data_IF_888656232222
#
_entry.id   IF_888656232222
#
_cell.length_a   1.000
_cell.length_b   1.000
_cell.length_c   1.000
_cell.angle_alpha   90.00
_cell.angle_beta   90.00
_cell.angle_gamma   90.00
#
_symmetry.space_group_name_H-M   'P 1'
#
loop_
_entity.id
_entity.type
_entity.pdbx_description
1 polymer ?
#
# COMPACT_ATOMS: atom_id res chain seq x y z
N UNK A 1 -65.60 26.83 -82.58
CA UNK A 1 -64.60 27.63 -81.90
C UNK A 1 -64.92 27.46 -80.52
N UNK A 2 -66.36 26.88 -80.28
CA UNK A 2 -66.24 26.72 -78.55
C UNK A 2 -65.77 25.50 -77.97
N UNK A 3 -65.32 24.49 -78.56
CA UNK A 3 -64.76 23.21 -78.22
C UNK A 3 -63.33 23.44 -77.69
N UNK A 4 -62.72 24.08 -78.44
CA UNK A 4 -61.10 24.00 -78.95
C UNK A 4 -60.43 25.09 -77.12
N UNK A 5 -61.13 25.78 -77.07
CA UNK A 5 -61.38 27.13 -75.92
C UNK A 5 -61.58 26.21 -74.44
N UNK A 6 -62.46 25.52 -74.35
CA UNK A 6 -62.78 24.47 -73.46
C UNK A 6 -62.27 23.74 -72.61
N UNK A 7 -61.00 22.87 -74.08
CA UNK A 7 -60.15 21.80 -73.85
C UNK A 7 -58.86 22.31 -73.65
N UNK A 8 -58.69 23.96 -74.40
CA UNK A 8 -57.23 24.35 -73.44
C UNK A 8 -57.54 24.74 -71.87
N UNK A 9 -58.27 24.87 -71.87
CA UNK A 9 -58.63 25.62 -70.38
C UNK A 9 -58.45 24.12 -69.28
N UNK A 10 -59.14 23.08 -69.63
CA UNK A 10 -59.03 22.16 -68.68
C UNK A 10 -57.57 21.36 -68.89
N UNK A 11 -56.58 21.35 -70.20
CA UNK A 11 -55.04 21.18 -70.31
C UNK A 11 -54.51 22.12 -69.34
N UNK A 12 -54.69 23.12 -69.09
CA UNK A 12 -54.40 24.63 -68.82
C UNK A 12 -54.33 24.06 -66.58
N UNK A 13 -55.68 23.97 -66.73
CA UNK A 13 -55.60 23.59 -65.39
C UNK A 13 -55.41 21.94 -64.67
N UNK A 14 -55.12 21.31 -65.76
CA UNK A 14 -54.52 19.43 -65.52
C UNK A 14 -52.76 20.05 -65.46
N UNK A 15 -52.26 21.22 -66.44
CA UNK A 15 -50.82 21.38 -65.87
C UNK A 15 -50.50 22.07 -64.42
N UNK A 16 -51.48 22.91 -64.34
CA UNK A 16 -51.35 23.56 -62.91
C UNK A 16 -51.73 22.97 -61.96
N UNK A 17 -52.20 21.88 -61.71
CA UNK A 17 -52.40 21.16 -60.82
C UNK A 17 -51.32 19.95 -60.44
N UNK A 18 -50.71 19.74 -61.90
CA UNK A 18 -49.97 18.24 -61.79
C UNK A 18 -48.55 19.46 -61.43
N UNK A 19 -48.27 20.60 -61.86
CA UNK A 19 -47.19 21.09 -60.66
C UNK A 19 -47.67 21.37 -59.53
N UNK A 20 -48.62 21.97 -58.94
CA UNK A 20 -49.00 21.76 -57.63
C UNK A 20 -48.52 20.77 -57.18
N UNK A 21 -48.75 19.46 -57.59
CA UNK A 21 -48.41 18.19 -56.93
C UNK A 21 -47.36 17.91 -56.85
N UNK A 22 -46.57 17.71 -57.88
CA UNK A 22 -44.94 18.34 -57.91
C UNK A 22 -44.39 19.22 -56.92
N UNK A 23 -44.74 20.39 -56.57
CA UNK A 23 -44.27 21.09 -55.37
C UNK A 23 -44.20 20.79 -54.26
N UNK A 24 -45.75 20.04 -54.32
CA UNK A 24 -46.30 19.39 -52.97
C UNK A 24 -45.56 18.32 -52.69
N UNK A 25 -45.42 17.25 -53.39
CA UNK A 25 -44.97 15.89 -53.81
C UNK A 25 -42.69 16.15 -53.23
N UNK A 26 -42.60 17.51 -53.77
CA UNK A 26 -40.97 17.20 -53.33
C UNK A 26 -40.76 18.31 -52.41
N UNK A 27 -41.72 19.06 -52.11
CA UNK A 27 -41.77 20.04 -50.70
C UNK A 27 -41.92 18.59 -49.44
N UNK A 28 -42.88 18.16 -49.27
CA UNK A 28 -43.27 16.94 -48.39
C UNK A 28 -41.81 16.07 -48.54
N UNK A 29 -41.36 15.18 -49.07
CA UNK A 29 -40.45 14.72 -49.41
C UNK A 29 -38.75 14.83 -48.74
N UNK A 30 -38.74 16.35 -48.97
CA UNK A 30 -37.30 16.88 -48.56
C UNK A 30 -37.64 17.40 -46.88
N UNK A 31 -38.95 17.66 -46.65
CA UNK A 31 -39.42 17.88 -44.96
C UNK A 31 -39.76 16.38 -44.67
N UNK A 32 -39.98 15.38 -45.54
CA UNK A 32 -40.03 13.78 -44.52
C UNK A 32 -38.36 13.56 -44.18
N UNK A 33 -37.83 14.05 -45.05
CA UNK A 33 -36.45 13.15 -45.08
C UNK A 33 -35.32 14.10 -43.84
N UNK A 34 -36.12 15.25 -44.21
CA UNK A 34 -34.69 16.48 -43.18
C UNK A 34 -35.34 16.32 -41.63
N UNK A 35 -37.03 15.98 -41.48
CA UNK A 35 -37.06 15.28 -40.09
C UNK A 35 -36.99 13.88 -39.90
N UNK A 36 -36.78 12.97 -40.64
CA UNK A 36 -35.95 11.55 -40.55
C UNK A 36 -34.74 11.71 -40.39
N UNK A 37 -33.73 12.56 -40.95
CA UNK A 37 -32.51 12.12 -40.21
C UNK A 37 -32.15 13.23 -39.20
N UNK A 38 -33.09 14.31 -39.03
CA UNK A 38 -32.86 14.30 -37.30
C UNK A 38 -33.25 13.92 -36.22
N UNK A 39 -34.65 13.28 -36.70
CA UNK A 39 -35.09 11.77 -35.59
C UNK A 39 -33.81 11.28 -35.54
N UNK A 40 -32.91 10.40 -36.39
CA UNK A 40 -32.17 9.60 -36.45
C UNK A 40 -30.99 10.10 -36.18
N UNK A 41 -30.33 11.08 -36.24
CA UNK A 41 -29.17 11.95 -35.51
C UNK A 41 -29.20 12.05 -33.71
N UNK A 42 -30.58 12.52 -33.85
CA UNK A 42 -31.16 12.27 -32.04
C UNK A 42 -31.08 11.14 -31.00
N UNK A 43 -31.36 10.03 -31.95
CA UNK A 43 -31.09 9.03 -31.08
C UNK A 43 -30.06 8.29 -31.04
N UNK A 44 -29.06 8.64 -32.26
CA UNK A 44 -27.98 8.18 -32.05
C UNK A 44 -27.07 9.10 -31.27
N UNK A 45 -27.45 10.64 -30.93
CA UNK A 45 -26.79 11.08 -30.24
C UNK A 45 -27.48 11.06 -28.75
N UNK A 46 -28.64 10.54 -28.49
CA UNK A 46 -29.09 9.96 -26.99
C UNK A 46 -27.87 8.75 -26.96
N UNK A 47 -28.38 7.52 -27.63
CA UNK A 47 -27.58 6.46 -27.54
C UNK A 47 -26.56 6.90 -27.05
N UNK A 48 -25.48 7.50 -27.67
CA UNK A 48 -23.68 8.03 -27.33
C UNK A 48 -23.87 8.62 -26.09
N UNK A 49 -25.22 9.32 -25.70
CA UNK A 49 -24.76 10.32 -24.24
C UNK A 49 -24.99 9.17 -23.55
N UNK A 50 -25.90 8.17 -23.70
CA UNK A 50 -26.17 7.43 -22.33
C UNK A 50 -24.95 6.76 -22.52
N UNK A 51 -24.24 5.95 -23.29
CA UNK A 51 -22.93 5.34 -23.27
C UNK A 51 -21.86 6.51 -22.58
N UNK A 52 -21.70 7.37 -22.96
CA UNK A 52 -20.65 8.10 -22.32
C UNK A 52 -20.87 8.53 -20.38
N UNK A 53 -22.46 8.82 -20.36
CA UNK A 53 -22.55 8.63 -19.12
C UNK A 53 -22.08 7.23 -18.17
N UNK A 54 -22.72 5.88 -18.83
CA UNK A 54 -22.01 4.86 -18.43
C UNK A 54 -20.79 4.61 -18.10
N UNK A 55 -19.86 5.09 -19.01
CA UNK A 55 -18.46 5.47 -19.31
C UNK A 55 -17.74 6.00 -18.09
N UNK A 56 -18.73 7.25 -17.89
CA UNK A 56 -17.97 8.09 -17.13
C UNK A 56 -18.31 7.64 -15.54
N UNK A 57 -19.29 6.79 -15.42
CA UNK A 57 -19.85 6.26 -14.12
C UNK A 57 -18.67 5.33 -14.18
N UNK A 58 -18.21 4.14 -14.74
CA UNK A 58 -17.37 3.02 -14.04
C UNK A 58 -15.62 3.75 -14.73
N UNK A 59 -15.38 4.81 -14.98
CA UNK A 59 -14.15 5.36 -14.49
C UNK A 59 -14.12 6.04 -13.30
N UNK A 60 -15.34 6.94 -12.87
CA UNK A 60 -15.22 7.03 -11.89
C UNK A 60 -15.09 5.78 -10.41
N UNK A 61 -15.97 4.67 -11.10
CA UNK A 61 -15.60 3.30 -9.96
C UNK A 61 -14.11 3.13 -9.83
N UNK A 62 -13.65 3.12 -10.86
CA UNK A 62 -12.61 2.41 -11.18
C UNK A 62 -11.34 3.39 -10.75
N UNK A 63 -11.74 4.60 -11.00
CA UNK A 63 -11.12 5.86 -10.40
C UNK A 63 -10.88 5.76 -8.32
N UNK A 64 -11.79 5.28 -8.15
CA UNK A 64 -12.07 5.42 -6.66
C UNK A 64 -11.37 3.77 -6.28
N UNK A 65 -11.68 3.04 -6.97
CA UNK A 65 -10.57 2.04 -6.66
C UNK A 65 -9.37 1.73 -6.74
N UNK A 66 -8.90 2.40 -7.55
CA UNK A 66 -7.22 2.84 -7.66
C UNK A 66 -7.26 3.61 -6.46
N UNK A 67 -7.52 4.45 -6.21
CA UNK A 67 -6.97 5.28 -5.15
C UNK A 67 -7.37 4.72 -3.78
N UNK A 68 -8.43 3.81 -3.08
CA UNK A 68 -8.34 2.66 -2.18
C UNK A 68 -6.83 1.72 -2.18
N UNK A 69 -7.02 1.34 -3.51
CA UNK A 69 -5.71 0.11 -3.71
C UNK A 69 -4.17 1.03 -3.20
N UNK A 70 -4.27 1.93 -3.83
CA UNK A 70 -2.96 3.04 -3.76
C UNK A 70 -2.83 3.32 -2.29
N UNK A 71 -3.41 3.25 -1.54
CA UNK A 71 -3.92 3.84 -0.01
C UNK A 71 -3.13 2.48 0.51
N UNK A 72 -3.64 1.54 0.63
CA UNK A 72 -3.72 0.27 0.91
C UNK A 72 -2.51 -0.31 0.84
N UNK A 73 -1.51 -0.21 -0.37
CA UNK A 73 -0.50 -0.13 -0.65
C UNK A 73 0.70 0.70 -0.17
N UNK A 74 0.22 1.86 0.54
CA UNK A 74 1.15 2.84 0.62
C UNK A 74 1.29 2.26 2.47
N UNK A 75 -0.30 2.35 3.15
CA UNK A 75 0.19 1.05 4.38
C UNK A 75 1.29 0.42 4.67
N UNK A 76 0.22 -1.00 4.08
CA UNK A 76 0.92 -2.19 3.67
C UNK A 76 3.21 -1.82 3.72
N UNK A 77 3.19 -0.42 3.00
CA UNK A 77 4.45 -0.13 2.62
C UNK A 77 5.30 0.42 4.08
N UNK A 78 4.91 0.45 5.13
CA UNK A 78 5.27 2.13 5.76
C UNK A 78 6.47 0.89 6.56
N UNK A 79 7.41 1.70 6.93
CA UNK A 79 8.21 1.04 7.67
C UNK A 79 9.02 2.13 8.70
N UNK A 80 8.77 0.95 10.00
CA UNK A 80 9.00 1.99 11.44
C UNK A 80 10.34 1.74 11.88
N UNK A 81 11.11 2.53 12.49
CA UNK A 81 11.62 3.08 13.06
C UNK A 81 12.02 1.85 14.16
N UNK A 82 12.88 0.74 14.44
CA UNK A 82 12.13 0.32 16.13
C UNK A 82 13.41 0.11 16.75
N UNK A 83 14.85 0.28 16.03
CA UNK A 83 16.02 0.28 16.90
C UNK A 83 16.97 0.73 16.51
N UNK A 84 18.35 1.62 16.97
CA UNK A 84 19.41 2.07 16.11
C UNK A 84 20.58 1.26 16.64
N UNK A 85 21.81 1.51 15.56
CA UNK A 85 22.92 0.90 15.73
C UNK A 85 23.94 1.69 15.85
N UNK A 86 25.02 2.05 16.52
CA UNK A 86 26.26 2.90 16.51
C UNK A 86 27.30 2.09 16.38
N UNK A 87 27.84 2.15 15.57
CA UNK A 87 29.38 1.41 15.95
C UNK A 87 30.44 2.63 16.03
N UNK A 88 30.96 1.80 17.51
CA UNK A 88 31.85 2.62 18.04
C UNK A 88 33.08 2.64 18.04
N UNK A 89 33.21 1.28 18.01
CA UNK A 89 35.21 0.74 17.68
C UNK A 89 34.98 -0.55 16.97
N UNK A 90 36.04 -1.02 16.25
CA UNK A 90 36.07 -2.41 15.67
C UNK A 90 37.24 -2.53 15.73
N UNK A 91 37.91 -3.80 16.10
CA UNK A 91 39.12 -4.57 16.23
C UNK A 91 39.58 -5.34 15.59
N UNK A 92 40.45 -4.89 14.15
CA UNK A 92 40.87 -6.17 13.20
C UNK A 92 41.56 -7.11 13.67
N UNK A 93 41.48 -8.46 12.80
CA UNK A 93 42.28 -9.42 12.91
C UNK A 93 41.91 -10.83 12.74
N UNK A 94 42.43 -12.17 12.56
CA UNK A 94 41.75 -12.88 12.37
C UNK A 94 40.20 -13.59 12.74
N UNK A 95 40.15 -13.03 13.93
CA UNK A 95 38.94 -12.95 14.27
C UNK A 95 38.17 -10.99 14.97
N UNK A 96 37.97 -10.62 14.27
CA UNK A 96 37.85 -9.29 14.76
C UNK A 96 36.77 -8.83 15.70
N UNK A 97 36.38 -8.05 16.35
CA UNK A 97 35.28 -7.80 17.05
C UNK A 97 35.03 -6.43 17.57
N UNK A 98 33.59 -6.03 17.54
CA UNK A 98 32.91 -5.28 16.68
C UNK A 98 32.34 -4.68 18.27
N UNK A 99 32.65 -3.64 18.79
CA UNK A 99 31.85 -2.66 19.82
C UNK A 99 31.01 -1.64 19.08
N UNK A 100 29.51 -1.92 19.76
CA UNK A 100 28.44 -1.26 19.09
C UNK A 100 27.63 -0.66 20.17
N UNK A 101 26.77 0.52 20.13
CA UNK A 101 25.39 0.60 20.85
C UNK A 101 24.39 0.73 20.19
N UNK A 102 23.44 -0.08 21.01
CA UNK A 102 22.08 -0.66 21.08
C UNK A 102 20.59 0.52 21.29
N UNK A 103 20.38 0.55 20.83
CA UNK A 103 19.01 1.42 21.63
C UNK A 103 17.77 1.24 20.72
N UNK A 104 16.47 0.84 21.76
CA UNK A 104 15.11 0.98 20.84
C UNK A 104 15.09 1.92 20.75
N UNK A 105 13.56 2.37 19.63
CA UNK A 105 13.52 3.88 19.16
C UNK A 105 11.62 4.03 18.89
N UNK A 106 11.32 5.07 19.14
CA UNK A 106 9.67 5.38 19.34
C UNK A 106 9.73 5.60 17.85
N UNK A 107 8.17 5.35 17.42
CA UNK A 107 8.11 5.85 16.17
C UNK A 107 8.37 7.37 15.58
N UNK A 108 8.56 8.41 16.70
CA UNK A 108 9.14 9.71 16.46
C UNK A 108 10.85 9.74 16.52
N UNK A 109 11.24 8.42 16.22
CA UNK A 109 12.54 8.77 16.70
C UNK A 109 13.20 8.72 17.29
N UNK A 110 12.64 8.90 18.87
CA UNK A 110 13.20 9.21 19.94
C UNK A 110 13.91 7.79 20.34
N UNK A 111 14.62 7.90 21.18
CA UNK A 111 15.60 6.81 22.30
C UNK A 111 14.36 6.26 23.43
N UNK A 112 14.34 4.93 22.98
CA UNK A 112 13.82 4.09 24.47
C UNK A 112 14.86 3.20 25.34
N UNK A 113 14.40 3.91 26.96
CA UNK A 113 15.16 3.36 27.90
C UNK A 113 16.55 3.35 27.62
N UNK A 114 17.51 2.54 28.20
CA UNK A 114 18.81 2.86 28.85
C UNK A 114 19.74 2.40 26.97
N UNK A 115 20.85 3.16 26.66
CA UNK A 115 21.45 2.74 25.75
C UNK A 115 22.62 1.46 26.07
N UNK A 116 22.02 0.13 25.00
CA UNK A 116 22.89 -0.67 25.73
C UNK A 116 24.23 -1.00 25.11
N UNK A 117 25.57 -1.25 25.27
CA UNK A 117 26.56 -1.14 24.58
C UNK A 117 27.30 -2.60 24.72
N UNK A 118 27.33 -3.45 23.54
CA UNK A 118 27.64 -4.82 23.67
C UNK A 118 29.03 -4.76 22.47
N UNK A 119 29.85 -5.73 22.42
CA UNK A 119 30.99 -6.00 21.83
C UNK A 119 30.59 -7.43 21.06
N UNK A 120 30.44 -7.86 20.22
CA UNK A 120 30.66 -9.26 19.01
C UNK A 120 31.62 -9.55 18.59
N UNK A 121 31.82 -10.88 18.38
CA UNK A 121 32.77 -11.60 17.89
C UNK A 121 32.67 -11.75 16.57
N UNK A 122 33.63 -10.83 15.30
CA UNK A 122 33.30 -10.56 14.00
C UNK A 122 32.75 -9.00 14.00
N UNK A 123 33.09 -8.93 12.23
CA UNK A 123 32.33 -7.56 11.74
C UNK A 123 30.58 -7.33 11.79
N UNK A 124 29.84 -8.89 11.56
CA UNK A 124 28.35 -8.87 10.91
C UNK A 124 27.29 -9.06 12.42
N UNK A 125 27.29 -8.00 12.30
CA UNK A 125 25.79 -8.26 14.19
C UNK A 125 24.18 -8.60 12.75
N UNK A 126 24.14 -10.19 13.87
CA UNK A 126 22.91 -10.36 13.98
C UNK A 126 22.30 -9.63 14.62
N UNK A 127 20.42 -9.33 14.51
CA UNK A 127 19.78 -9.01 15.32
C UNK A 127 18.32 -9.90 15.42
N UNK A 128 18.62 -10.76 16.40
CA UNK A 128 17.40 -11.83 16.67
C UNK A 128 16.28 -11.55 16.89
N UNK A 129 14.97 -12.00 16.76
CA UNK A 129 14.01 -11.33 17.34
C UNK A 129 12.82 -12.29 16.96
N UNK A 130 11.53 -12.53 17.45
CA UNK A 130 10.56 -12.64 17.08
C UNK A 130 9.34 -12.02 16.77
N UNK A 131 9.15 -12.14 15.56
CA UNK A 131 7.91 -11.60 14.89
C UNK A 131 6.94 -11.97 14.51
N UNK A 132 5.84 -11.52 14.89
CA UNK A 132 4.81 -11.89 14.28
C UNK A 132 3.95 -10.52 13.02
N UNK A 133 3.56 -11.21 12.11
CA UNK A 133 2.93 -10.63 11.28
C UNK A 133 1.57 -11.02 11.17
N UNK A 134 0.82 -9.74 10.46
CA UNK A 134 -0.92 -9.74 10.71
C UNK A 134 -0.97 -9.73 9.23
N UNK A 135 -3.03 -9.86 9.08
CA UNK A 135 -3.23 -10.05 7.73
C UNK A 135 -3.47 -8.91 7.19
N UNK A 136 -2.95 -8.66 5.45
CA UNK A 136 -2.93 -7.35 4.94
C UNK A 136 -4.55 -6.37 5.43
N UNK A 137 -5.40 -7.24 5.51
CA UNK A 137 -6.51 -6.47 5.97
C UNK A 137 -6.56 -5.60 7.28
N UNK A 138 -6.06 -5.95 8.21
CA UNK A 138 -5.97 -5.29 9.43
C UNK A 138 -4.93 -4.08 9.40
N UNK A 139 -4.07 -4.09 8.47
CA UNK A 139 -3.13 -3.11 8.18
C UNK A 139 -4.17 -1.94 7.43
N UNK A 140 -4.68 -2.29 6.49
CA UNK A 140 -5.24 -1.18 5.25
C UNK A 140 -6.58 -0.79 6.32
N UNK A 141 -7.15 -1.69 7.22
CA UNK A 141 -8.08 -0.94 7.68
C UNK A 141 -7.76 -0.39 8.78
N UNK A 142 -6.43 -0.37 8.87
CA UNK A 142 -5.82 0.61 10.55
C UNK A 142 -6.20 0.22 11.51
N UNK A 143 -6.43 -0.88 12.05
CA UNK A 143 -6.81 -1.89 13.03
C UNK A 143 -5.76 -1.34 14.00
N UNK A 144 -6.23 -0.64 15.15
CA UNK A 144 -5.71 0.06 16.20
C UNK A 144 -4.64 -1.31 17.03
N UNK A 145 -4.58 -1.92 16.86
CA UNK A 145 -3.69 -3.32 17.67
C UNK A 145 -2.95 -4.11 16.45
N UNK A 146 -3.81 -4.23 15.58
CA UNK A 146 -3.15 -4.70 14.65
C UNK A 146 -2.75 -4.55 13.37
N UNK A 147 -2.82 -2.83 12.73
CA UNK A 147 -2.44 -2.20 12.04
C UNK A 147 -1.22 -2.09 11.27
N UNK A 148 0.38 -2.86 12.00
CA UNK A 148 1.51 -3.33 11.80
C UNK A 148 1.82 -4.53 12.57
N UNK A 149 2.69 -4.86 11.89
CA UNK A 149 3.68 -6.27 11.98
C UNK A 149 4.30 -5.21 13.42
N UNK A 150 4.25 -6.44 14.41
CA UNK A 150 5.25 -6.30 15.65
C UNK A 150 6.76 -7.46 15.81
N UNK A 151 7.97 -7.18 16.69
CA UNK A 151 8.69 -7.34 17.10
C UNK A 151 9.00 -7.67 18.32
N UNK A 152 10.06 -8.76 18.91
CA UNK A 152 10.01 -8.93 20.24
C UNK A 152 11.93 -9.23 20.15
N UNK A 153 12.75 -8.23 20.56
CA UNK A 153 14.05 -8.55 20.50
C UNK A 153 14.90 -9.20 21.65
N UNK A 154 14.93 -10.94 21.07
CA UNK A 154 15.60 -11.54 21.83
C UNK A 154 17.25 -11.58 21.97
N UNK A 155 18.38 -11.30 21.38
CA UNK A 155 19.41 -11.11 21.63
C UNK A 155 20.16 -10.33 20.20
N UNK A 156 21.25 -10.41 20.07
CA UNK A 156 22.43 -9.71 19.50
C UNK A 156 23.97 -10.33 19.20
N UNK A 157 24.28 -10.88 18.21
CA UNK A 157 25.66 -11.67 17.91
C UNK A 157 26.27 -11.34 17.23
N UNK A 158 27.62 -12.15 17.14
CA UNK A 158 28.49 -12.12 15.58
C UNK A 158 28.85 -13.29 15.07
N UNK A 159 29.08 -13.27 13.96
CA UNK A 159 29.42 -14.48 13.02
C UNK A 159 29.73 -15.70 13.50
N UNK A 160 30.75 -15.11 14.60
CA UNK A 160 31.63 -16.09 15.00
C UNK A 160 31.20 -16.28 16.61
N UNK A 161 29.99 -16.07 17.10
CA UNK A 161 29.77 -15.89 17.68
C UNK A 161 28.29 -17.19 18.16
N UNK A 162 28.25 -18.68 19.04
CA UNK A 162 27.19 -19.16 19.04
C UNK A 162 25.59 -18.06 19.52
N UNK A 163 24.51 -18.29 18.84
CA UNK A 163 23.71 -17.46 19.22
C UNK A 163 22.92 -18.17 20.70
N UNK A 164 23.26 -19.14 21.35
CA UNK A 164 22.95 -19.12 22.34
C UNK A 164 24.10 -18.43 23.66
N UNK A 165 25.31 -17.92 23.19
CA UNK A 165 26.10 -17.10 23.93
C UNK A 165 25.92 -15.94 23.37
N UNK A 166 24.88 -15.05 22.56
CA UNK A 166 24.35 -13.88 22.46
C UNK A 166 24.10 -13.12 23.37
N UNK A 167 24.53 -11.51 23.57
CA UNK A 167 23.57 -11.09 24.27
C UNK A 167 22.57 -10.57 24.41
N UNK A 168 21.59 -10.70 25.55
CA UNK A 168 20.16 -10.70 25.74
C UNK A 168 19.69 -9.14 24.85
N UNK A 169 18.52 -8.97 24.39
CA UNK A 169 18.15 -7.82 24.53
C UNK A 169 16.83 -7.14 25.68
N UNK A 170 16.36 -8.24 25.22
CA UNK A 170 15.06 -8.18 25.87
C UNK A 170 15.11 -9.16 26.84
N UNK A 171 14.90 -9.13 28.52
CA UNK A 171 14.36 -10.68 28.99
C UNK A 171 13.22 -11.59 28.37
N UNK A 172 13.60 -12.65 28.39
CA UNK A 172 11.98 -13.82 28.02
C UNK A 172 11.23 -13.37 29.12
N UNK A 173 9.89 -12.48 28.34
CA UNK A 173 9.34 -12.00 29.46
C UNK A 173 8.91 -10.64 29.61
N UNK A 174 9.85 -9.92 28.92
CA UNK A 174 9.50 -8.29 28.56
C UNK A 174 9.19 -8.15 27.71
N UNK A 175 8.50 -6.78 27.39
CA UNK A 175 7.76 -6.26 25.77
C UNK A 175 8.65 -5.55 25.36
N UNK A 176 9.00 -5.75 23.80
CA UNK A 176 9.72 -4.81 23.59
C UNK A 176 8.91 -3.27 23.27
N UNK A 177 10.28 -1.96 23.88
CA UNK A 177 10.21 -1.03 24.59
C UNK A 177 9.06 -0.39 23.53
N UNK A 178 9.53 -0.24 22.02
CA UNK A 178 9.10 0.34 20.55
C UNK A 178 7.73 0.62 20.81
N UNK A 179 6.48 -0.47 20.94
CA UNK A 179 5.01 -0.55 21.18
C UNK A 179 4.56 -0.01 22.09
N UNK A 180 5.41 0.15 23.15
CA UNK A 180 4.77 0.54 24.28
C UNK A 180 4.47 2.08 24.59
N UNK A 181 5.09 3.04 23.85
CA UNK A 181 4.59 4.47 24.22
C UNK A 181 4.55 4.78 25.31
N UNK A 182 4.96 4.67 26.29
CA UNK A 182 5.31 4.49 27.81
C UNK A 182 3.61 4.16 28.19
N UNK A 183 2.36 3.28 28.04
CA UNK A 183 1.09 3.02 28.27
C UNK A 183 1.77 1.15 29.07
N UNK A 184 0.69 0.36 29.47
CA UNK A 184 1.26 -0.40 30.07
C UNK A 184 0.78 -1.87 28.95
N UNK A 185 1.09 -3.02 28.79
CA UNK A 185 0.75 -3.85 27.60
C UNK A 185 -0.89 -4.34 27.97
N UNK A 186 -1.77 -3.61 26.40
CA UNK A 186 -3.01 -4.54 26.84
C UNK A 186 -2.98 -6.20 26.88
N UNK A 187 -4.13 -6.30 27.58
CA UNK A 187 -4.50 -7.76 27.57
C UNK A 187 -4.18 -8.45 26.61
N UNK A 188 -4.51 -8.19 25.31
CA UNK A 188 -4.83 -8.60 24.05
C UNK A 188 -3.46 -8.82 23.17
N UNK A 189 -2.66 -7.56 23.57
CA UNK A 189 -1.18 -7.98 22.82
C UNK A 189 -0.39 -8.80 23.95
N UNK A 190 -0.44 -9.25 25.26
CA UNK A 190 0.07 -10.05 26.13
C UNK A 190 -0.44 -11.31 25.68
N UNK A 191 -1.34 -11.58 25.70
CA UNK A 191 -2.31 -12.82 24.65
C UNK A 191 -1.34 -13.64 23.59
N UNK A 192 -1.25 -12.46 22.44
CA UNK A 192 -0.54 -12.63 21.48
C UNK A 192 1.17 -13.05 21.44
N UNK A 193 1.78 -12.80 22.60
CA UNK A 193 3.56 -13.20 22.92
C UNK A 193 3.05 -14.36 23.92
N UNK A 194 2.46 -14.95 25.06
CA UNK A 194 2.62 -15.54 25.51
C UNK A 194 1.84 -17.17 24.57
N UNK A 195 0.89 -17.08 23.70
CA UNK A 195 1.01 -18.14 22.50
C UNK A 195 1.36 -17.65 21.66
N UNK A 196 2.61 -17.07 21.24
CA UNK A 196 3.71 -16.90 20.03
C UNK A 196 3.92 -17.96 19.30
N UNK A 197 4.58 -19.15 19.99
CA UNK A 197 4.98 -20.59 19.32
C UNK A 197 3.55 -20.82 18.94
N UNK A 198 2.55 -20.99 19.55
CA UNK A 198 1.09 -21.47 19.18
C UNK A 198 0.37 -21.16 17.96
N UNK A 199 0.53 -20.13 17.57
CA UNK A 199 -0.04 -19.16 16.68
C UNK A 199 1.30 -19.82 15.20
N UNK A 200 3.02 -19.93 15.72
CA UNK A 200 3.36 -20.29 14.62
C UNK A 200 3.53 -21.50 14.21
N UNK A 201 2.38 -22.58 15.07
CA UNK A 201 2.31 -24.22 14.84
C UNK A 201 1.20 -24.57 14.36
N UNK A 202 0.29 -23.78 14.79
CA UNK A 202 -1.63 -23.98 14.27
C UNK A 202 -2.40 -22.71 13.77
N UNK A 203 -2.14 -23.32 11.91
CA UNK A 203 -2.49 -21.91 11.13
C UNK A 203 -4.06 -21.86 11.39
N UNK A 204 -5.07 -23.30 12.04
CA UNK A 204 -6.38 -22.46 12.54
C UNK A 204 -6.46 -21.19 13.78
N UNK A 205 -5.23 -21.17 14.66
CA UNK A 205 -5.69 -20.05 15.77
C UNK A 205 -4.50 -19.13 15.34
N UNK A 206 -3.80 -19.15 14.06
CA UNK A 206 -3.36 -18.07 13.90
C UNK A 206 -4.43 -17.34 13.14
N UNK A 207 -4.97 -17.60 11.76
CA UNK A 207 -5.90 -17.11 11.47
C UNK A 207 -7.16 -16.51 12.24
N UNK A 208 -7.70 -17.26 13.49
CA UNK A 208 -8.54 -17.07 14.17
C UNK A 208 -7.86 -15.53 15.00
N UNK A 209 -7.10 -15.60 15.46
CA UNK A 209 -5.67 -14.11 15.74
C UNK A 209 -6.26 -13.13 14.97
N UNK A 210 -6.05 -13.14 13.61
CA UNK A 210 -5.59 -12.36 12.71
C UNK A 210 -3.93 -12.28 12.08
N UNK A 211 -3.51 -13.55 12.61
CA UNK A 211 -1.94 -13.37 11.96
C UNK A 211 -1.91 -14.66 10.84
N UNK A 212 -0.70 -13.84 10.34
CA UNK A 212 -0.64 -14.22 8.53
C UNK A 212 0.44 -15.24 9.21
N UNK A 213 2.43 -14.35 9.81
CA UNK A 213 2.81 -15.27 10.16
C UNK A 213 3.37 -15.21 11.71
N UNK A 214 4.33 -16.50 12.35
CA UNK A 214 4.72 -15.95 13.69
C UNK A 214 6.29 -16.53 13.48
N UNK A 215 7.24 -16.44 13.37
CA UNK A 215 8.13 -16.79 13.50
C UNK A 215 9.15 -15.89 14.34
N UNK A 216 10.70 -16.55 14.05
CA UNK A 216 12.14 -15.81 14.09
C UNK A 216 12.78 -15.29 13.13
N UNK A 217 13.13 -14.25 13.05
CA UNK A 217 14.41 -13.41 12.29
C UNK A 217 15.17 -13.01 12.94
N UNK A 218 16.58 -12.88 11.94
CA UNK A 218 17.74 -12.80 12.41
C UNK A 218 18.42 -12.10 11.23
N UNK A 219 18.05 -11.05 11.01
CA UNK A 219 18.56 -9.87 9.59
C UNK A 219 20.32 -9.54 10.42
N UNK A 220 20.63 -9.70 9.43
CA UNK A 220 22.54 -9.78 9.58
C UNK A 220 22.89 -8.33 8.60
N UNK A 221 23.99 -7.63 9.26
CA UNK A 221 24.45 -6.54 8.36
C UNK A 221 25.92 -6.49 8.56
N UNK A 222 26.86 -6.44 7.70
CA UNK A 222 28.40 -6.02 8.37
C UNK A 222 28.50 -4.84 8.55
N UNK A 223 28.92 -4.51 9.91
CA UNK A 223 29.27 -2.77 10.31
C UNK A 223 30.16 -2.78 9.75
N UNK A 224 30.42 -1.07 9.88
CA UNK A 224 31.35 -0.77 9.47
C UNK A 224 31.89 0.28 10.67
N UNK A 225 33.51 0.68 11.01
CA UNK A 225 33.50 1.66 12.17
C UNK A 225 32.87 3.29 11.80
N UNK A 226 32.23 3.85 12.59
CA UNK A 226 32.07 5.53 12.41
C UNK A 226 30.39 5.48 11.86
N UNK A 227 29.34 4.49 11.34
CA UNK A 227 28.63 4.26 10.61
C UNK A 227 27.70 4.24 12.06
N UNK A 228 26.19 4.71 11.66
CA UNK A 228 24.69 4.16 12.27
C UNK A 228 23.95 3.33 10.88
N UNK A 229 23.35 2.63 11.72
CA UNK A 229 22.16 1.78 11.07
C UNK A 229 20.78 2.38 11.82
N UNK A 230 19.88 1.83 11.10
CA UNK A 230 18.50 1.44 11.55
C UNK A 230 18.31 -0.17 11.52
N UNK A 231 17.85 -0.43 12.27
CA UNK A 231 16.67 -1.13 12.35
C UNK A 231 14.96 -0.82 12.01
N UNK A 232 14.50 -1.49 10.85
CA UNK A 232 12.89 -1.09 10.47
C UNK A 232 12.29 -2.37 10.57
N UNK A 233 11.05 -2.34 11.18
CA UNK A 233 9.94 -3.51 10.42
C UNK A 233 9.26 -2.76 9.70
N UNK A 234 8.98 -3.80 8.33
CA UNK A 234 7.74 -3.33 7.32
C UNK A 234 6.68 -3.97 8.30
N UNK A 235 5.97 -2.66 8.11
CA UNK A 235 4.12 -2.90 8.43
C UNK A 235 3.43 -4.15 8.37
N UNK A 236 3.83 -4.74 6.98
CA UNK A 236 3.16 -5.84 6.39
C UNK A 236 4.49 -7.06 6.49
N UNK A 237 5.97 -6.83 6.81
CA UNK A 237 6.62 -7.55 6.64
C UNK A 237 7.78 -8.19 7.84
N UNK A 238 9.09 -7.81 7.68
CA UNK A 238 10.03 -8.65 8.95
C UNK A 238 11.14 -7.32 8.94
N UNK A 239 12.06 -7.49 9.38
CA UNK A 239 13.48 -6.66 10.02
C UNK A 239 13.97 -6.64 8.72
N UNK A 240 14.72 -5.17 8.72
CA UNK A 240 15.56 -5.02 8.25
C UNK A 240 16.80 -3.72 8.73
N UNK A 241 18.00 -3.81 8.36
CA UNK A 241 18.99 -3.14 8.60
C UNK A 241 19.38 -2.39 7.42
N UNK A 242 19.17 -1.27 7.99
CA UNK A 242 19.64 0.16 6.97
C UNK A 242 20.91 0.72 7.09
N UNK A 243 21.77 1.36 6.96
CA UNK A 243 22.53 2.63 7.22
C UNK A 243 21.77 4.19 6.93
N UNK A 244 22.47 4.43 8.05
CA UNK A 244 21.82 5.79 7.80
C UNK A 244 23.43 7.02 7.55
N UNK A 245 22.94 7.65 6.62
CA UNK A 245 23.54 8.70 6.66
C UNK A 245 23.93 9.56 7.26
N UNK A 246 24.46 9.52 8.58
CA UNK A 246 25.32 10.69 9.08
C UNK A 246 26.09 11.61 8.72
N UNK A 247 25.86 12.95 8.93
CA UNK A 247 26.79 13.54 8.76
C UNK A 247 27.93 13.76 9.50
N UNK A 248 28.88 14.44 9.09
CA UNK A 248 30.61 13.64 9.72
C UNK A 248 30.52 14.95 10.91
N UNK A 249 30.85 14.00 12.17
CA UNK A 249 30.71 14.90 13.71
C UNK A 249 31.80 15.75 13.32
N UNK A 250 32.38 16.34 12.53
CA UNK A 250 32.99 17.91 12.59
C UNK A 250 32.57 19.08 11.81
N UNK A 251 31.28 19.11 11.79
CA UNK A 251 30.59 20.54 11.20
C UNK A 251 29.67 20.92 12.11
N UNK A 252 29.79 21.11 13.10
CA UNK A 252 29.65 22.23 14.23
C UNK A 252 30.55 22.62 15.24
#
# INVERSE_FOLDING_TARGET
MSNTVSNVALILRSLVSLVILGLLGTGGFVAYRAFDERSALERELSEKSAELAKLAADNAELTKENARLDLALRLLKVDHRVAQVEVLDQQDGERPTTRFRFVEMTEDGTPIGEEKVFTIEGDRLYVDALVIKYDDKLIESNDPLRSTSVCLFERVFGEFQEPSKGFPLDAQDSRPAVYSQGKEMTPEEREIWDNFWEYANSPAKAQAAGVRAAHGEAPSIRLQPGKRYRVELRASGGLSIVPEDVPPKDAA
#
